data_IF_345934497891
#
_entry.id   IF_345934497891
#
_cell.length_a   1.000
_cell.length_b   1.000
_cell.length_c   1.000
_cell.angle_alpha   90.00
_cell.angle_beta   90.00
_cell.angle_gamma   90.00
#
_symmetry.space_group_name_H-M   'P 1'
#
loop_
_entity.id
_entity.type
_entity.pdbx_description
1 polymer ?
#
# COMPACT_ATOMS: atom_id res chain seq x y z
N UNK A 1 -14.18 7.09 -5.05
CA UNK A 1 -13.38 8.10 -5.56
C UNK A 1 -11.63 7.32 -6.16
N UNK A 2 -11.48 7.49 -7.77
CA UNK A 2 -10.91 7.67 -7.77
C UNK A 2 -9.22 8.82 -7.12
N UNK A 3 -9.03 8.12 -5.78
CA UNK A 3 -8.13 9.32 -5.26
C UNK A 3 -6.15 8.55 -5.10
N UNK A 4 -5.57 9.17 -6.20
CA UNK A 4 -4.10 8.85 -6.01
C UNK A 4 -3.62 10.03 -4.71
N UNK A 5 -4.16 10.65 -4.43
CA UNK A 5 -4.05 11.57 -3.74
C UNK A 5 -3.67 11.15 -2.21
N UNK A 6 -4.06 10.05 -1.42
CA UNK A 6 -3.31 9.41 -0.37
C UNK A 6 -2.21 8.76 0.10
N UNK A 7 -2.21 8.23 -1.50
CA UNK A 7 -0.50 7.44 -1.86
C UNK A 7 0.73 8.43 -1.63
N UNK A 8 -0.18 9.71 -2.64
CA UNK A 8 0.77 10.90 -2.72
C UNK A 8 1.62 11.44 -1.40
N UNK A 9 0.62 11.56 -0.58
CA UNK A 9 1.05 12.50 0.64
C UNK A 9 1.95 11.44 1.61
N UNK A 10 1.32 10.34 1.46
CA UNK A 10 1.98 9.00 2.60
C UNK A 10 3.63 8.66 1.70
N UNK A 11 3.73 8.90 0.45
CA UNK A 11 5.27 9.36 0.28
C UNK A 11 5.70 10.25 0.45
N UNK A 12 5.12 11.13 0.05
CA UNK A 12 5.86 12.43 0.56
C UNK A 12 6.47 12.76 1.84
N UNK A 13 5.48 12.56 3.11
CA UNK A 13 5.66 12.22 4.35
C UNK A 13 7.07 11.64 4.64
N UNK A 14 6.99 10.12 4.22
CA UNK A 14 7.82 9.11 4.09
C UNK A 14 9.40 9.51 3.66
N UNK A 15 9.20 10.18 2.80
CA UNK A 15 10.25 10.91 2.23
C UNK A 15 10.68 12.08 3.02
N UNK A 16 10.17 13.38 3.11
CA UNK A 16 10.67 13.86 4.21
C UNK A 16 11.09 13.49 5.67
N UNK A 17 10.50 12.58 6.23
CA UNK A 17 11.01 11.73 7.40
C UNK A 17 12.21 10.85 6.88
N UNK A 18 12.33 10.39 6.32
CA UNK A 18 13.27 9.41 6.15
C UNK A 18 15.33 10.48 5.31
N UNK A 19 14.59 11.56 4.75
CA UNK A 19 15.25 12.92 4.50
C UNK A 19 16.04 13.80 6.00
N UNK A 20 14.86 13.92 6.72
CA UNK A 20 15.57 13.98 8.03
C UNK A 20 16.06 13.72 8.97
N UNK A 21 15.92 12.06 8.60
CA UNK A 21 16.40 11.62 9.56
C UNK A 21 18.18 11.22 9.16
N UNK A 22 18.26 11.07 7.60
CA UNK A 22 19.58 10.82 7.28
C UNK A 22 20.91 11.92 7.95
N UNK A 23 20.82 12.73 8.09
CA UNK A 23 21.99 13.42 8.62
C UNK A 23 22.57 12.58 10.20
N UNK A 24 21.43 12.27 10.82
CA UNK A 24 22.00 11.63 12.23
C UNK A 24 22.56 9.92 11.97
N UNK A 25 21.92 9.18 11.27
CA UNK A 25 22.71 8.29 11.05
C UNK A 25 23.34 7.60 10.02
N UNK A 26 23.76 8.64 8.97
CA UNK A 26 24.60 8.30 8.14
C UNK A 26 24.43 7.04 7.07
N UNK A 27 23.81 6.04 7.13
CA UNK A 27 23.25 5.25 6.36
C UNK A 27 22.88 5.34 4.76
N UNK A 28 23.64 5.25 3.74
CA UNK A 28 23.52 5.40 2.51
C UNK A 28 22.33 4.45 1.56
N UNK A 29 22.87 3.01 2.49
CA UNK A 29 21.62 1.82 1.85
C UNK A 29 20.53 1.87 2.87
N UNK A 30 20.73 2.00 3.95
CA UNK A 30 19.34 2.20 4.58
C UNK A 30 18.69 3.30 4.08
N UNK A 31 19.11 4.64 3.70
CA UNK A 31 18.30 5.68 3.39
C UNK A 31 18.00 5.86 1.78
N UNK A 32 18.93 4.52 0.80
CA UNK A 32 18.35 4.05 -0.40
C UNK A 32 16.53 3.51 -0.24
N UNK A 33 16.80 2.20 0.94
CA UNK A 33 15.49 1.68 1.09
C UNK A 33 14.21 2.08 1.31
N UNK A 34 14.78 3.25 2.30
CA UNK A 34 13.60 4.03 2.90
C UNK A 34 13.09 4.75 2.04
N UNK A 35 13.94 5.59 1.18
CA UNK A 35 13.16 6.23 -0.27
C UNK A 35 12.45 5.50 -1.58
N UNK A 36 13.17 4.35 -1.85
CA UNK A 36 12.85 3.56 -2.78
C UNK A 36 11.12 2.58 -2.74
N UNK A 37 11.82 2.25 -1.66
CA UNK A 37 10.24 1.08 -1.17
C UNK A 37 8.66 2.38 -0.79
N UNK A 38 8.69 3.01 -0.30
CA UNK A 38 7.83 4.59 -0.31
C UNK A 38 7.31 4.18 -1.81
N UNK A 39 8.20 4.96 -2.66
CA UNK A 39 8.32 5.61 -3.58
C UNK A 39 7.09 4.24 -4.80
N UNK A 40 8.03 3.07 -4.94
CA UNK A 40 7.01 1.69 -5.28
C UNK A 40 5.91 1.83 -4.99
N UNK A 41 5.55 1.42 -4.00
CA UNK A 41 4.69 1.11 -3.22
C UNK A 41 3.39 2.38 -4.05
N UNK A 42 3.46 3.51 -3.83
CA UNK A 42 3.27 4.70 -4.17
C UNK A 42 2.76 4.62 -5.01
N UNK A 43 3.27 4.41 -6.40
CA UNK A 43 3.80 4.29 -7.52
C UNK A 43 2.72 3.33 -7.84
N UNK A 44 2.44 1.70 -7.63
CA UNK A 44 1.61 0.64 -7.56
C UNK A 44 0.14 1.21 -7.15
N UNK A 45 0.06 1.91 -5.79
CA UNK A 45 -1.01 1.98 -5.56
C UNK A 45 -1.90 2.54 -6.56
N UNK A 46 -1.20 3.89 -7.22
CA UNK A 46 -1.27 5.10 -7.98
C UNK A 46 -1.96 4.48 -9.30
N UNK A 47 -1.06 3.43 -9.99
CA UNK A 47 -1.19 3.00 -11.34
C UNK A 47 -2.47 1.73 -10.80
N UNK A 48 -2.71 1.18 -9.34
CA UNK A 48 -3.57 0.47 -9.34
C UNK A 48 -5.58 1.44 -9.08
N UNK A 49 -5.29 2.56 -8.66
CA UNK A 49 -6.39 3.23 -8.71
C UNK A 49 -6.76 3.98 -9.98
N UNK A 50 -6.11 3.33 -11.17
CA UNK A 50 -6.56 3.94 -12.48
C UNK A 50 -7.49 2.29 -12.92
N UNK A 51 -6.87 1.03 -12.40
CA UNK A 51 -7.32 -0.20 -12.95
C UNK A 51 -8.60 -0.82 -12.46
N UNK A 52 -8.53 0.14 -10.68
CA UNK A 52 -9.79 -0.74 -10.39
C UNK A 52 -11.01 0.02 -10.20
N UNK A 53 -12.04 -1.00 -9.41
CA UNK A 53 -13.59 -0.37 -9.94
C UNK A 53 -14.09 0.76 -8.93
N UNK A 54 -14.34 1.81 -9.31
CA UNK A 54 -14.78 2.94 -8.28
C UNK A 54 -15.96 2.38 -7.25
N UNK A 55 -15.20 2.49 -5.96
CA UNK A 55 -16.31 2.34 -4.81
C UNK A 55 -15.83 1.13 -3.38
N UNK A 56 -15.26 -0.12 -4.02
CA UNK A 56 -14.68 -0.97 -3.47
C UNK A 56 -13.80 -0.27 -2.30
N UNK A 57 -14.35 -0.57 -1.35
CA UNK A 57 -13.44 -0.35 -0.10
C UNK A 57 -13.55 1.60 0.23
N UNK A 58 -14.90 2.05 -0.28
CA UNK A 58 -14.47 3.55 -0.22
C UNK A 58 -14.53 4.41 1.35
N UNK A 59 -14.36 3.70 2.41
CA UNK A 59 -14.66 4.22 3.58
C UNK A 59 -13.35 4.25 4.13
N UNK A 60 -12.63 3.20 3.69
CA UNK A 60 -11.04 2.94 4.60
C UNK A 60 -9.90 4.00 3.38
N UNK A 61 -10.14 3.76 2.26
CA UNK A 61 -9.90 4.62 1.67
C UNK A 61 -10.01 6.33 2.15
N UNK A 62 -11.08 7.06 2.42
CA UNK A 62 -11.17 8.01 3.04
C UNK A 62 -10.32 8.28 4.57
N UNK A 63 -10.28 6.79 5.47
CA UNK A 63 -9.59 6.96 6.59
C UNK A 63 -8.45 6.90 6.44
N UNK A 64 -7.72 6.39 5.25
CA UNK A 64 -6.32 6.63 5.01
C UNK A 64 -5.72 7.70 4.31
N UNK A 65 -6.46 8.98 3.67
CA UNK A 65 -6.38 9.77 3.41
C UNK A 65 -6.40 10.74 4.26
N UNK A 66 -7.30 10.78 5.84
CA UNK A 66 -7.67 11.45 6.38
C UNK A 66 -6.08 11.41 7.40
N UNK A 67 -5.47 10.18 7.66
CA UNK A 67 -4.34 9.94 8.39
C UNK A 67 -3.36 10.29 7.52
N UNK A 68 -3.40 10.27 6.06
CA UNK A 68 -2.11 10.75 5.42
C UNK A 68 -1.87 12.03 5.94
N UNK A 69 -3.06 12.83 5.43
CA UNK A 69 -3.13 14.62 5.63
C UNK A 69 -2.17 14.81 7.24
N UNK A 70 -2.89 13.92 8.26
CA UNK A 70 -2.71 13.89 9.46
C UNK A 70 -0.99 14.21 9.70
N UNK A 71 -0.80 12.79 9.41
CA UNK A 71 0.63 12.40 9.39
C UNK A 71 2.03 13.33 8.84
N UNK A 72 1.13 14.20 7.52
CA UNK A 72 1.88 15.15 6.83
C UNK A 72 1.71 16.47 7.69
N UNK A 73 0.97 16.94 8.10
CA UNK A 73 0.82 18.30 9.00
C UNK A 73 1.11 18.04 10.26
N UNK A 74 1.66 17.10 10.99
CA UNK A 74 2.38 16.65 11.93
C UNK A 74 3.84 16.58 11.72
N UNK A 75 4.46 15.82 10.25
CA UNK A 75 5.92 16.24 9.70
C UNK A 75 6.29 18.13 9.41
N UNK A 76 5.22 18.55 9.30
CA UNK A 76 5.58 19.64 8.68
C UNK A 76 5.59 21.21 10.08
N UNK A 77 4.88 20.23 11.16
CA UNK A 77 4.90 20.82 12.71
C UNK A 77 5.64 20.87 13.19
N UNK A 78 6.33 19.57 13.29
CA UNK A 78 7.32 19.12 13.87
C UNK A 78 9.04 19.47 13.23
N UNK A 79 8.68 19.88 12.00
CA UNK A 79 9.70 20.80 10.94
C UNK A 79 10.32 21.92 11.47
N UNK A 80 8.96 22.96 11.50
CA UNK A 80 8.57 23.98 11.56
C UNK A 80 8.64 24.81 13.23
N UNK A 81 8.07 23.94 14.24
CA UNK A 81 8.71 23.93 15.36
C UNK A 81 10.06 23.52 16.22
N UNK A 82 10.46 22.52 15.44
CA UNK A 82 11.74 21.86 15.58
C UNK A 82 11.11 20.88 16.53
N UNK A 83 10.19 20.45 17.16
CA UNK A 83 9.84 19.28 17.82
C UNK A 83 10.24 17.55 17.02
N UNK A 84 11.46 17.02 18.20
CA UNK A 84 11.64 15.66 17.48
C UNK A 84 10.94 14.58 17.63
N UNK A 85 9.66 14.52 18.59
CA UNK A 85 8.76 13.90 18.52
C UNK A 85 8.32 13.32 17.22
N UNK A 86 7.96 14.60 16.46
CA UNK A 86 7.06 14.58 15.35
C UNK A 86 8.11 14.91 13.97
N UNK A 87 9.23 15.42 14.12
CA UNK A 87 10.49 15.78 12.97
C UNK A 87 11.86 15.70 13.44
N UNK A 88 12.94 14.93 12.77
CA UNK A 88 12.78 14.02 11.74
C UNK A 88 12.36 12.71 12.97
N UNK A 89 11.59 11.78 12.72
CA UNK A 89 11.21 10.66 13.72
C UNK A 89 10.86 9.57 12.85
N UNK A 90 11.58 8.09 12.79
CA UNK A 90 11.43 7.34 12.27
C UNK A 90 9.82 6.43 12.64
N UNK A 91 9.52 6.94 13.63
CA UNK A 91 7.98 6.29 13.93
C UNK A 91 6.83 6.82 13.36
N UNK A 92 7.11 8.03 11.97
CA UNK A 92 5.99 8.20 11.79
C UNK A 92 6.39 7.98 9.77
N UNK A 93 7.63 8.18 9.64
CA UNK A 93 8.16 6.94 8.66
C UNK A 93 6.97 5.85 8.44
N UNK A 94 7.16 4.52 9.44
CA UNK A 94 7.01 3.49 9.39
C UNK A 94 5.22 3.40 9.97
N UNK A 95 4.67 4.69 10.24
CA UNK A 95 2.95 4.54 9.76
C UNK A 95 2.84 4.84 8.73
N UNK A 96 3.17 6.02 7.93
CA UNK A 96 3.22 6.37 6.68
C UNK A 96 3.51 4.92 5.59
N UNK A 97 4.89 4.54 6.08
CA UNK A 97 4.72 3.65 5.26
C UNK A 97 3.70 2.28 5.23
N UNK A 98 3.14 1.65 5.89
CA UNK A 98 2.32 0.98 6.66
C UNK A 98 0.54 0.88 5.90
N UNK A 99 0.64 2.41 6.27
CA UNK A 99 -0.48 3.04 5.47
C UNK A 99 -0.62 2.98 4.30
N UNK A 100 0.92 3.21 3.28
CA UNK A 100 0.81 2.71 1.91
C UNK A 100 0.84 1.69 1.77
N UNK A 101 1.44 0.69 2.24
CA UNK A 101 1.46 -0.91 2.07
C UNK A 101 -0.14 -1.56 2.24
N UNK A 102 -0.91 -1.02 2.90
CA UNK A 102 -2.62 -1.37 3.62
C UNK A 102 -2.97 -0.55 2.54
N UNK A 103 -3.14 0.64 1.83
CA UNK A 103 -3.79 1.54 0.50
C UNK A 103 -3.29 0.54 -0.52
N UNK A 104 -2.33 -0.27 -0.84
CA UNK A 104 -1.74 -0.90 -1.83
C UNK A 104 -2.64 -2.44 -1.69
N UNK A 105 -2.64 -3.00 -1.22
CA UNK A 105 -3.68 -3.96 -0.31
C UNK A 105 -4.73 -4.41 -0.46
N UNK A 106 -5.05 -2.74 -0.25
CA UNK A 106 -6.80 -2.49 -0.86
C UNK A 106 -7.11 -2.31 -1.80
N UNK A 107 -6.09 -1.77 -2.73
CA UNK A 107 -6.63 -1.44 -4.04
C UNK A 107 -6.56 -3.17 -5.36
N UNK A 108 -4.94 -3.82 -4.32
CA UNK A 108 -5.09 -5.01 -4.59
C UNK A 108 -6.41 -6.14 -4.72
N UNK A 109 -6.86 -5.86 -4.11
CA UNK A 109 -7.79 -6.77 -3.34
C UNK A 109 -9.55 -5.88 -4.25
N UNK A 110 -9.39 -4.53 -4.35
CA UNK A 110 -10.65 -4.19 -4.83
C UNK A 110 -10.47 -4.23 -6.53
N UNK A 111 -9.33 -4.89 -7.13
CA UNK A 111 -9.11 -4.70 -8.78
C UNK A 111 -10.34 -5.72 -9.13
N UNK A 112 -11.14 -6.07 -10.48
CA UNK A 112 -12.07 -6.91 -11.03
C UNK A 112 -10.78 -8.25 -10.73
N UNK A 113 -11.71 -9.34 -10.30
CA UNK A 113 -11.15 -10.75 -10.60
C UNK A 113 -11.00 -11.06 -12.45
N UNK A 114 -10.09 -11.05 -12.97
CA UNK A 114 -9.56 -11.27 -13.94
C UNK A 114 -10.52 -12.69 -14.37
N UNK A 115 -11.81 -12.87 -15.13
CA UNK A 115 -11.76 -14.16 -15.78
C UNK A 115 -11.02 -15.29 -16.41
N UNK A 116 -11.05 -16.17 -15.01
CA UNK A 116 -9.81 -17.07 -16.16
C UNK A 116 -10.18 -17.26 -17.17
N UNK A 117 -9.25 -17.49 -18.34
CA UNK A 117 -9.50 -18.15 -19.63
C UNK A 117 -10.37 -19.40 -19.52
N UNK A 118 -12.21 -19.77 -19.99
CA UNK A 118 -11.76 -21.15 -20.47
C UNK A 118 -11.13 -21.65 -21.11
N UNK A 119 -9.92 -22.02 -20.14
CA UNK A 119 -9.24 -23.54 -20.78
C UNK A 119 -10.20 -24.27 -20.70
N UNK A 120 -10.63 -25.57 -22.15
CA UNK A 120 -11.85 -26.70 -22.32
C UNK A 120 -9.98 -27.64 -21.86
N UNK A 121 -9.28 -27.27 -21.85
CA UNK A 121 -8.01 -28.26 -21.00
C UNK A 121 -7.70 -28.74 -20.30
N UNK A 122 -8.50 -27.49 -19.33
CA UNK A 122 -7.52 -28.23 -17.53
C UNK A 122 -9.10 -28.50 -17.28
N UNK A 123 -10.24 -28.32 -17.56
CA UNK A 123 -11.61 -28.82 -16.82
C UNK A 123 -12.07 -30.56 -16.94
N UNK A 124 -11.20 -31.14 -17.72
CA UNK A 124 -11.26 -32.26 -17.63
C UNK A 124 -10.58 -33.61 -16.85
N UNK A 125 -9.71 -32.72 -16.03
CA UNK A 125 -8.87 -33.64 -14.86
C UNK A 125 -9.97 -33.27 -13.24
N UNK A 126 -11.00 -32.88 -13.37
CA UNK A 126 -11.38 -32.38 -12.07
C UNK A 126 -12.75 -33.17 -11.91
N UNK A 127 -13.29 -33.85 -13.09
CA UNK A 127 -14.42 -34.63 -12.76
C UNK A 127 -14.69 -36.01 -12.88
N UNK A 128 -13.49 -36.85 -13.00
CA UNK A 128 -13.34 -38.35 -12.78
C UNK A 128 -12.37 -38.67 -11.81
N UNK A 129 -12.72 -37.95 -10.07
CA UNK A 129 -12.10 -37.99 -8.84
C UNK A 129 -13.30 -38.41 -8.19
N UNK A 130 -14.61 -37.91 -8.46
CA UNK A 130 -15.64 -38.48 -7.24
C UNK A 130 -16.56 -39.66 -7.25
N UNK A 131 -16.50 -40.41 -8.48
CA UNK A 131 -17.38 -42.07 -8.61
C UNK A 131 -16.61 -43.26 -8.32
N UNK A 132 -15.53 -43.33 -7.11
CA UNK A 132 -14.95 -44.47 -7.12
C UNK A 132 -14.74 -45.02 -5.96
N UNK A 133 -16.03 -44.19 -5.00
CA UNK A 133 -16.04 -44.93 -3.35
C UNK A 133 -17.76 -45.76 -3.03
N UNK A 134 -17.59 -46.48 -4.20
CA UNK A 134 -19.08 -47.99 -3.66
C UNK A 134 -18.43 -48.84 -4.15
N UNK A 135 -17.73 -49.54 -2.42
CA UNK A 135 -17.58 -51.30 -2.69
C UNK A 135 -19.00 -51.91 -2.63
N UNK A 136 -19.10 -52.65 -4.11
CA UNK A 136 -20.19 -53.81 -4.20
C UNK A 136 -19.74 -54.87 -2.96
N UNK A 137 -21.09 -55.03 -2.57
CA UNK A 137 -20.65 -56.05 -1.80
C UNK A 137 -20.42 -56.76 -0.52
#
# INVERSE_FOLDING_TARGET
MKSFVAPALLVITAVLQSMGVYPYFQDGITLAGQLLFPILFGLTAMYLSRKGRPGVFGTAHMIVLILSVVLLVLSLVGMSQQLPYFYPTMIIYYIAFVLLVVECGLRIAGLPKKERPKDPELDEDFEDAQDADEPAR
#
